data_IF_057706288588
#
_entry.id   IF_057706288588
#
_cell.length_a   1.000
_cell.length_b   1.000
_cell.length_c   1.000
_cell.angle_alpha   90.00
_cell.angle_beta   90.00
_cell.angle_gamma   90.00
#
_symmetry.space_group_name_H-M   'P 1'
#
loop_
_entity.id
_entity.type
_entity.pdbx_description
1 polymer ?
#
# COMPACT_ATOMS: atom_id res chain seq x y z
N UNK A 1 -42.66 -50.09 -9.02
CA UNK A 1 -42.91 -48.78 -8.64
C UNK A 1 -41.23 -47.82 -7.93
N UNK A 2 -40.49 -47.46 -9.02
CA UNK A 2 -39.34 -46.40 -8.42
C UNK A 2 -39.80 -44.73 -8.22
N UNK A 3 -40.08 -44.49 -6.99
CA UNK A 3 -39.91 -43.26 -6.43
C UNK A 3 -38.52 -42.48 -6.86
N UNK A 4 -39.09 -41.78 -7.94
CA UNK A 4 -37.79 -40.62 -7.98
C UNK A 4 -38.04 -39.67 -7.05
N UNK A 5 -37.34 -39.76 -5.94
CA UNK A 5 -36.90 -38.57 -4.76
C UNK A 5 -36.24 -37.49 -5.21
N UNK A 6 -36.70 -36.00 -4.65
CA UNK A 6 -35.95 -34.77 -4.54
C UNK A 6 -35.18 -34.44 -5.53
N UNK A 7 -35.76 -33.32 -5.84
CA UNK A 7 -35.47 -32.16 -6.36
C UNK A 7 -34.87 -31.45 -4.96
N UNK A 8 -33.98 -31.58 -4.18
CA UNK A 8 -33.82 -30.49 -3.54
C UNK A 8 -33.27 -29.60 -3.95
N UNK A 9 -34.15 -28.26 -3.84
CA UNK A 9 -33.89 -26.87 -4.53
C UNK A 9 -32.67 -26.38 -3.25
N UNK A 10 -31.11 -26.79 -3.20
CA UNK A 10 -30.32 -26.09 -2.86
C UNK A 10 -30.66 -24.35 -2.83
N UNK A 11 -31.13 -23.84 -2.16
CA UNK A 11 -30.94 -22.15 -1.91
C UNK A 11 -29.26 -22.15 -1.39
N UNK A 12 -28.47 -22.45 -2.16
CA UNK A 12 -27.01 -22.17 -1.55
C UNK A 12 -27.26 -20.72 -2.36
N UNK A 13 -27.31 -20.01 -1.45
CA UNK A 13 -26.88 -18.47 -1.19
C UNK A 13 -25.53 -18.07 -2.31
N UNK A 14 -25.77 -17.81 -3.50
CA UNK A 14 -24.35 -17.60 -4.06
C UNK A 14 -23.22 -16.78 -3.73
N UNK A 15 -22.48 -17.65 -2.61
CA UNK A 15 -21.44 -16.91 -2.02
C UNK A 15 -20.91 -15.54 -3.28
N UNK A 16 -21.02 -14.21 -2.61
CA UNK A 16 -20.59 -13.47 -3.55
C UNK A 16 -19.06 -13.56 -4.45
N UNK A 17 -19.00 -13.86 -5.25
CA UNK A 17 -17.61 -13.59 -5.84
C UNK A 17 -17.00 -12.86 -5.62
N UNK A 18 -15.10 -12.60 -4.85
CA UNK A 18 -14.51 -11.47 -4.62
C UNK A 18 -13.75 -11.22 -5.47
N UNK A 19 -12.96 -10.35 -5.88
CA UNK A 19 -12.52 -9.69 -7.29
C UNK A 19 -11.81 -8.90 -6.99
N UNK A 20 -10.51 -8.58 -6.53
CA UNK A 20 -8.92 -7.82 -6.52
C UNK A 20 -8.84 -7.17 -8.29
N UNK A 21 -8.71 -5.98 -8.74
CA UNK A 21 -8.39 -5.19 -9.94
C UNK A 21 -7.30 -4.70 -9.69
N UNK A 22 -6.14 -4.74 -9.89
CA UNK A 22 -4.71 -4.47 -9.71
C UNK A 22 -4.67 -3.04 -11.14
N UNK A 23 -4.80 -1.48 -10.90
CA UNK A 23 -4.45 -1.26 -12.25
C UNK A 23 -3.01 -0.79 -12.32
N UNK A 24 -2.07 -1.00 -13.03
CA UNK A 24 -0.85 -1.22 -13.53
C UNK A 24 -0.37 -2.74 -13.46
N UNK A 25 0.15 -2.83 -14.65
CA UNK A 25 0.76 -4.55 -14.76
C UNK A 25 2.36 -4.28 -14.71
N UNK A 26 2.60 -3.27 -14.42
CA UNK A 26 4.68 -3.17 -14.20
C UNK A 26 4.68 -4.47 -13.26
N UNK A 27 6.16 -4.22 -12.98
CA UNK A 27 6.50 -5.56 -11.71
C UNK A 27 5.81 -5.69 -10.40
N UNK A 28 5.30 -4.09 -9.64
CA UNK A 28 4.36 -4.75 -9.06
C UNK A 28 2.94 -5.23 -9.12
N UNK A 29 2.58 -5.04 -9.76
CA UNK A 29 1.37 -5.38 -10.50
C UNK A 29 1.54 -6.86 -10.65
N UNK A 30 2.30 -7.20 -10.98
CA UNK A 30 2.37 -8.67 -11.36
C UNK A 30 2.84 -9.52 -10.33
N UNK A 31 4.04 -8.87 -9.53
CA UNK A 31 3.91 -9.74 -7.94
C UNK A 31 2.57 -10.02 -6.97
N UNK A 32 1.91 -8.39 -6.65
CA UNK A 32 0.61 -8.39 -6.03
C UNK A 32 -0.12 -9.43 -6.71
N UNK A 33 -0.23 -9.61 -8.07
CA UNK A 33 -1.52 -10.92 -8.66
C UNK A 33 -1.13 -12.12 -8.48
N UNK A 34 -0.08 -12.25 -8.33
CA UNK A 34 1.18 -13.74 -7.92
C UNK A 34 1.09 -14.16 -6.51
N UNK A 35 1.05 -13.03 -5.69
CA UNK A 35 0.90 -13.18 -4.33
C UNK A 35 -0.69 -13.68 -3.89
N UNK A 36 -1.56 -12.87 -4.46
CA UNK A 36 -2.75 -12.52 -3.96
C UNK A 36 -3.15 -14.36 -4.51
N UNK A 37 -2.90 -14.44 -5.70
CA UNK A 37 -3.01 -15.75 -6.45
C UNK A 37 -2.70 -16.76 -5.10
N UNK A 38 -1.32 -17.08 -4.71
CA UNK A 38 -0.53 -18.24 -3.83
C UNK A 38 -1.41 -18.10 -2.63
N UNK A 39 -1.76 -17.29 -2.00
CA UNK A 39 -2.82 -16.92 -1.31
C UNK A 39 -4.24 -17.39 -1.26
N UNK A 40 -4.77 -17.38 -2.39
CA UNK A 40 -6.50 -17.56 -2.98
C UNK A 40 -6.99 -16.33 -1.93
N UNK A 41 -6.82 -15.30 -1.86
CA UNK A 41 -7.37 -13.90 -1.19
C UNK A 41 -8.80 -13.61 -1.60
N UNK A 42 -9.02 -14.22 -2.94
CA UNK A 42 -10.12 -13.55 -3.67
C UNK A 42 -10.38 -14.83 -4.96
N UNK A 43 -11.56 -14.91 -5.62
CA UNK A 43 -11.85 -15.87 -6.65
C UNK A 43 -11.65 -15.46 -7.77
N UNK A 44 -11.34 -14.05 -8.03
CA UNK A 44 -10.95 -13.51 -9.66
C UNK A 44 -9.88 -12.08 -8.83
N UNK A 45 -8.18 -11.74 -9.79
CA UNK A 45 -8.33 -10.96 -9.54
C UNK A 45 -8.06 -10.28 -11.62
N UNK A 46 -7.90 -8.94 -11.86
CA UNK A 46 -8.19 -8.53 -12.85
C UNK A 46 -6.62 -7.41 -12.87
N UNK A 47 -5.96 -7.94 -14.30
CA UNK A 47 -4.94 -7.07 -14.24
C UNK A 47 -5.10 -6.07 -15.46
N UNK A 48 -4.99 -4.53 -14.98
CA UNK A 48 -5.55 -3.80 -16.14
C UNK A 48 -4.09 -2.96 -16.74
N UNK A 49 -3.59 -2.64 -17.93
CA UNK A 49 -2.78 -1.75 -18.01
C UNK A 49 -3.15 -0.92 -19.39
N UNK A 50 -2.60 0.32 -19.83
CA UNK A 50 -2.61 0.94 -21.01
C UNK A 50 -2.27 -0.13 -22.33
N UNK A 51 -0.87 -0.78 -21.86
CA UNK A 51 -0.31 -1.82 -22.85
C UNK A 51 -1.29 -3.26 -22.28
N UNK A 52 -2.14 -3.37 -23.03
CA UNK A 52 -3.14 -4.65 -22.75
C UNK A 52 -2.25 -5.77 -22.90
N UNK A 53 -1.53 -5.92 -23.87
CA UNK A 53 -0.61 -7.17 -24.15
C UNK A 53 0.04 -7.66 -23.07
N UNK A 54 0.70 -6.78 -22.29
CA UNK A 54 1.36 -6.84 -21.18
C UNK A 54 0.93 -7.28 -19.66
N UNK A 55 -0.76 -6.99 -19.71
CA UNK A 55 -1.51 -7.32 -18.89
C UNK A 55 -2.06 -8.52 -18.80
N UNK A 56 -2.65 -8.70 -20.15
CA UNK A 56 -2.92 -10.48 -20.61
C UNK A 56 -1.84 -11.44 -20.34
N UNK A 57 -0.69 -11.20 -21.14
CA UNK A 57 0.60 -11.95 -20.71
C UNK A 57 1.02 -12.71 -19.43
N UNK A 58 1.01 -11.37 -19.01
CA UNK A 58 0.99 -11.60 -17.13
C UNK A 58 0.13 -12.65 -16.74
N UNK A 59 -1.22 -12.52 -16.89
CA UNK A 59 -2.09 -12.68 -16.49
C UNK A 59 -2.19 -14.38 -16.79
N UNK A 60 -2.11 -14.56 -17.84
CA UNK A 60 -1.74 -15.76 -18.32
C UNK A 60 -0.78 -16.76 -17.63
N UNK A 61 0.26 -15.92 -17.32
CA UNK A 61 1.60 -16.93 -17.22
C UNK A 61 1.35 -17.20 -15.44
N UNK A 62 0.91 -16.39 -14.42
CA UNK A 62 0.18 -16.23 -13.31
C UNK A 62 -0.69 -17.40 -13.36
N UNK A 63 -1.83 -17.41 -14.15
CA UNK A 63 -3.01 -18.84 -14.26
C UNK A 63 -2.11 -19.97 -14.57
N UNK A 64 -0.66 -20.07 -15.67
CA UNK A 64 -0.36 -21.06 -16.22
C UNK A 64 0.67 -21.80 -14.55
N UNK A 65 1.25 -20.77 -13.44
CA UNK A 65 1.70 -21.24 -12.38
C UNK A 65 0.85 -21.89 -11.43
N UNK A 66 -0.44 -21.70 -11.47
CA UNK A 66 -1.76 -22.12 -10.72
C UNK A 66 -1.48 -23.61 -10.45
N UNK A 67 -1.16 -24.23 -11.56
CA UNK A 67 -1.37 -25.65 -11.85
C UNK A 67 -0.20 -26.57 -11.13
N UNK A 68 1.29 -25.61 -10.47
CA UNK A 68 1.89 -26.15 -9.92
C UNK A 68 2.49 -25.56 -8.36
N UNK A 69 1.87 -24.49 -8.53
CA UNK A 69 1.54 -24.13 -7.07
C UNK A 69 0.47 -24.10 -6.37
N UNK A 70 -0.95 -24.82 -6.88
CA UNK A 70 -1.62 -25.08 -6.44
C UNK A 70 -3.06 -24.46 -5.95
N UNK A 71 -2.60 -23.40 -6.50
CA UNK A 71 -4.05 -22.23 -5.98
C UNK A 71 -5.04 -22.34 -7.31
N UNK A 72 -6.21 -21.88 -6.83
CA UNK A 72 -7.50 -21.93 -8.09
C UNK A 72 -8.06 -20.65 -8.01
N UNK A 73 -7.14 -19.60 -8.50
CA UNK A 73 -8.16 -18.20 -8.97
C UNK A 73 -8.10 -18.01 -10.44
N UNK A 74 -9.04 -17.16 -10.57
CA UNK A 74 -9.35 -16.91 -12.19
C UNK A 74 -8.64 -15.29 -12.34
N UNK A 75 -7.42 -15.35 -13.24
CA UNK A 75 -6.62 -14.02 -13.96
C UNK A 75 -7.59 -13.59 -15.05
N UNK A 76 -7.21 -12.43 -15.54
CA UNK A 76 -7.78 -11.66 -16.76
C UNK A 76 -6.96 -10.30 -16.74
N UNK A 77 -6.36 -10.12 -17.84
CA UNK A 77 -5.54 -9.05 -18.07
C UNK A 77 -6.44 -8.18 -19.28
N UNK A 78 -6.37 -6.90 -19.19
CA UNK A 78 -7.29 -5.73 -19.72
C UNK A 78 -6.84 -4.52 -20.31
N UNK A 79 -7.20 -3.46 -20.69
CA UNK A 79 -7.23 -2.32 -21.48
C UNK A 79 -8.65 -1.77 -20.82
N UNK A 80 -9.23 -2.43 -20.69
CA UNK A 80 -11.07 -1.52 -20.14
C UNK A 80 -11.00 -1.41 -18.91
N UNK A 81 -11.35 -0.16 -18.65
CA UNK A 81 -12.32 0.33 -17.22
C UNK A 81 -13.65 -1.10 -16.61
N UNK A 82 -14.29 -1.49 -17.65
CA UNK A 82 -15.49 -1.82 -17.48
C UNK A 82 -15.23 -3.53 -16.76
N UNK A 83 -13.90 -3.95 -16.83
CA UNK A 83 -13.61 -5.23 -16.95
C UNK A 83 -13.45 -5.11 -15.03
N UNK A 84 -13.14 -3.96 -14.45
CA UNK A 84 -12.94 -3.68 -13.10
C UNK A 84 -14.45 -3.35 -12.08
N UNK A 85 -15.55 -3.85 -12.80
CA UNK A 85 -16.52 -3.63 -12.26
C UNK A 85 -16.85 -5.00 -11.21
N UNK A 86 -17.24 -4.19 -10.01
CA UNK A 86 -17.64 -4.57 -8.92
C UNK A 86 -16.43 -5.28 -8.14
N UNK A 87 -15.17 -4.85 -7.88
CA UNK A 87 -14.49 -5.19 -7.13
C UNK A 87 -14.43 -4.69 -5.59
N UNK A 88 -13.70 -5.59 -5.20
CA UNK A 88 -14.32 -5.50 -4.12
C UNK A 88 -12.70 -3.89 -3.00
N UNK A 89 -11.64 -4.66 -4.00
CA UNK A 89 -10.53 -4.06 -3.74
C UNK A 89 -9.97 -3.34 -5.01
N UNK A 90 -8.96 -2.39 -4.81
CA UNK A 90 -8.66 -1.79 -6.05
C UNK A 90 -7.16 -1.60 -5.52
N UNK A 91 -5.85 -2.12 -6.16
CA UNK A 91 -4.44 -1.60 -5.93
C UNK A 91 -3.82 -1.08 -6.95
N UNK A 92 -3.56 0.35 -7.28
CA UNK A 92 -3.18 1.21 -7.88
C UNK A 92 -2.09 1.06 -7.54
N UNK A 93 -1.44 0.57 -9.18
CA UNK A 93 0.62 0.77 -9.47
C UNK A 93 0.82 1.22 -10.61
N UNK A 94 -0.28 1.70 -11.30
CA UNK A 94 0.19 3.00 -12.29
C UNK A 94 0.70 4.09 -12.04
N UNK A 95 1.72 4.60 -12.92
CA UNK A 95 2.60 5.71 -12.79
C UNK A 95 4.20 5.02 -13.54
N UNK A 96 4.68 6.20 -13.75
CA UNK A 96 6.17 6.26 -14.37
C UNK A 96 7.24 6.25 -12.70
N UNK A 97 8.05 5.84 -13.22
CA UNK A 97 9.46 5.28 -12.12
C UNK A 97 10.10 7.05 -12.57
N UNK A 98 11.09 7.47 -11.73
CA UNK A 98 11.97 8.62 -12.15
C UNK A 98 12.62 7.94 -13.19
N UNK A 99 13.32 8.69 -14.71
CA UNK A 99 14.14 8.34 -15.45
C UNK A 99 15.36 9.47 -15.34
N UNK A 100 16.87 9.01 -15.58
CA UNK A 100 17.73 10.18 -15.54
C UNK A 100 17.12 11.06 -16.32
N UNK A 101 17.82 12.43 -16.18
CA UNK A 101 16.97 13.50 -16.56
C UNK A 101 15.98 14.04 -16.61
N UNK A 102 15.31 13.45 -15.49
CA UNK A 102 13.90 14.12 -15.37
C UNK A 102 14.01 14.57 -13.95
N UNK A 103 13.11 15.94 -13.85
CA UNK A 103 13.35 16.60 -12.58
C UNK A 103 11.88 16.06 -12.04
N UNK A 104 11.59 16.54 -10.75
CA UNK A 104 10.95 16.24 -9.26
C UNK A 104 9.31 16.18 -10.33
N UNK A 105 9.15 17.65 -11.33
CA UNK A 105 7.85 18.26 -11.55
C UNK A 105 7.39 17.35 -12.82
N UNK A 106 8.51 17.13 -13.39
CA UNK A 106 8.13 16.33 -14.48
C UNK A 106 7.56 15.09 -14.10
N UNK A 107 8.01 14.49 -13.36
CA UNK A 107 7.43 13.74 -12.49
C UNK A 107 6.11 13.26 -11.77
N UNK A 108 5.87 14.19 -10.94
CA UNK A 108 5.17 14.60 -10.58
C UNK A 108 3.63 14.77 -11.78
N UNK A 109 4.14 16.02 -12.63
CA UNK A 109 3.18 16.18 -13.35
C UNK A 109 2.56 14.48 -14.35
N UNK A 110 3.85 14.15 -14.94
CA UNK A 110 3.05 12.91 -15.63
C UNK A 110 2.22 11.70 -14.63
N UNK A 111 2.66 11.41 -13.56
CA UNK A 111 1.91 10.83 -12.71
C UNK A 111 1.09 11.39 -12.50
N UNK A 112 0.38 12.71 -11.75
CA UNK A 112 -0.78 13.42 -11.93
C UNK A 112 -2.14 13.04 -13.10
N UNK A 113 -0.95 12.99 -14.34
CA UNK A 113 -2.15 12.93 -15.65
C UNK A 113 -2.62 11.52 -15.31
N UNK A 114 -1.81 10.70 -15.16
CA UNK A 114 -2.05 8.80 -15.10
C UNK A 114 -3.18 8.75 -13.82
N UNK A 115 -2.71 9.43 -12.73
CA UNK A 115 -3.57 9.26 -11.40
C UNK A 115 -5.02 9.62 -11.83
N UNK A 116 -5.62 10.85 -13.00
CA UNK A 116 -6.57 11.62 -12.98
C UNK A 116 -7.29 10.20 -13.55
N UNK A 117 -6.70 9.65 -15.05
CA UNK A 117 -7.22 8.71 -15.31
C UNK A 117 -8.18 7.97 -14.41
N UNK A 118 -7.18 7.67 -14.05
CA UNK A 118 -7.05 6.27 -12.68
C UNK A 118 -8.49 6.59 -12.30
N UNK A 119 -8.36 7.30 -11.35
CA UNK A 119 -9.74 7.91 -10.88
C UNK A 119 -10.72 7.88 -11.27
N UNK A 120 -10.98 8.69 -12.54
CA UNK A 120 -12.42 8.48 -13.29
C UNK A 120 -12.70 7.43 -13.82
N UNK A 121 -12.12 6.28 -14.10
CA UNK A 121 -11.89 4.69 -14.40
C UNK A 121 -12.57 4.39 -13.32
N UNK A 122 -12.34 4.29 -11.92
CA UNK A 122 -12.38 3.73 -10.88
C UNK A 122 -13.73 3.98 -10.38
N UNK A 123 -14.18 5.71 -10.20
CA UNK A 123 -15.51 6.38 -9.96
C UNK A 123 -16.49 5.47 -10.85
N UNK A 124 -16.16 5.64 -12.45
CA UNK A 124 -17.30 5.01 -12.79
C UNK A 124 -17.59 3.63 -13.02
N UNK A 125 -16.80 3.14 -12.51
CA UNK A 125 -16.64 1.22 -13.02
C UNK A 125 -16.86 0.51 -11.78
N UNK A 126 -16.22 1.25 -10.32
CA UNK A 126 -15.88 0.33 -9.28
C UNK A 126 -15.99 0.93 -8.10
N UNK A 127 -17.04 1.90 -8.12
CA UNK A 127 -17.03 3.84 -7.14
C UNK A 127 -16.78 2.76 -5.63
N UNK A 128 -17.17 1.73 -5.10
CA UNK A 128 -17.50 0.77 -4.00
C UNK A 128 -16.15 -0.12 -3.38
N UNK A 129 -15.39 0.27 -4.27
CA UNK A 129 -14.24 -0.62 -3.83
C UNK A 129 -13.34 0.15 -2.84
N UNK A 130 -12.50 -0.56 -1.57
CA UNK A 130 -11.12 -0.02 -1.02
C UNK A 130 -10.05 -0.32 -1.68
N UNK A 131 -9.54 1.04 -2.03
CA UNK A 131 -8.62 1.65 -2.87
C UNK A 131 -7.33 2.03 -2.30
N UNK A 132 -6.42 0.81 -2.44
CA UNK A 132 -4.56 0.94 -2.05
C UNK A 132 -4.32 1.70 -3.31
N UNK A 133 -3.54 3.00 -2.48
CA UNK A 133 -2.55 3.54 -3.74
C UNK A 133 -1.37 3.09 -3.53
N UNK A 134 -0.34 2.71 -4.40
CA UNK A 134 1.19 2.55 -4.34
C UNK A 134 2.14 3.39 -5.10
N UNK A 135 1.79 3.87 -6.13
CA UNK A 135 2.05 4.88 -6.97
C UNK A 135 2.87 6.19 -6.20
N UNK A 136 4.46 6.55 -6.47
CA UNK A 136 4.88 7.52 -5.96
C UNK A 136 4.66 8.73 -6.88
N UNK A 137 4.95 9.56 -6.73
CA UNK A 137 5.00 9.95 -4.70
C UNK A 137 3.84 9.93 -4.06
N UNK A 138 4.19 8.92 -3.15
CA UNK A 138 2.85 8.54 -2.50
C UNK A 138 1.77 9.26 -1.87
N UNK A 139 2.18 10.41 -1.26
CA UNK A 139 1.53 10.87 -0.41
C UNK A 139 0.72 11.73 -1.17
N UNK A 140 1.45 12.46 -1.98
CA UNK A 140 0.41 13.12 -2.75
C UNK A 140 -0.14 12.49 -4.19
N UNK A 141 0.08 11.08 -4.60
CA UNK A 141 -0.59 10.49 -5.14
C UNK A 141 -2.07 9.84 -4.92
N UNK A 142 -2.20 9.59 -3.49
CA UNK A 142 -3.15 8.98 -2.88
C UNK A 142 -4.36 10.09 -2.34
N UNK A 143 -3.58 11.59 -2.44
CA UNK A 143 -4.22 12.69 -2.26
C UNK A 143 -4.79 13.49 -3.72
N UNK A 144 -4.37 13.22 -4.54
CA UNK A 144 -4.59 13.85 -6.10
C UNK A 144 -5.61 12.58 -6.45
N UNK A 145 -5.74 11.02 -6.13
CA UNK A 145 -6.89 10.40 -6.49
C UNK A 145 -8.33 10.57 -5.80
N UNK A 146 -7.57 10.73 -4.46
CA UNK A 146 -8.85 11.20 -3.15
C UNK A 146 -9.64 11.97 -4.01
N UNK A 147 -9.00 13.47 -4.78
CA UNK A 147 -9.55 14.60 -4.92
C UNK A 147 -10.14 14.76 -6.27
N UNK A 148 -9.83 13.76 -7.52
CA UNK A 148 -10.01 13.64 -8.63
C UNK A 148 -11.16 12.33 -8.76
N UNK A 149 -11.44 11.47 -7.96
CA UNK A 149 -12.44 10.23 -7.63
C UNK A 149 -13.53 11.05 -6.66
N UNK A 150 -13.48 11.91 -6.21
CA UNK A 150 -14.45 12.19 -4.93
C UNK A 150 -15.16 11.20 -4.45
N UNK A 151 -13.98 10.04 -3.88
CA UNK A 151 -14.54 8.57 -3.08
C UNK A 151 -14.56 8.86 -2.08
N UNK A 152 -14.61 8.48 -0.80
CA UNK A 152 -14.97 8.13 0.50
C UNK A 152 -13.90 8.03 1.30
N UNK A 153 -13.21 9.38 2.01
CA UNK A 153 -11.74 9.08 2.38
C UNK A 153 -11.54 7.59 3.44
N UNK A 154 -12.11 7.17 3.64
CA UNK A 154 -12.08 5.80 4.59
C UNK A 154 -12.24 5.07 3.88
N UNK A 155 -12.63 4.83 2.15
CA UNK A 155 -12.57 3.54 1.57
C UNK A 155 -10.69 4.29 0.74
N UNK A 156 -9.82 4.55 0.80
CA UNK A 156 -8.97 5.30 -0.14
C UNK A 156 -7.38 5.34 1.25
N UNK A 157 -7.02 4.56 1.12
CA UNK A 157 -5.18 4.48 1.49
C UNK A 157 -4.24 4.34 0.65
N UNK A 158 -3.00 5.07 1.41
CA UNK A 158 -1.88 4.79 1.00
C UNK A 158 -0.82 3.65 1.16
N UNK A 159 -0.05 2.98 0.54
CA UNK A 159 1.14 1.84 0.88
C UNK A 159 1.92 2.59 1.09
N UNK A 160 2.64 2.85 2.81
CA UNK A 160 3.38 3.66 2.88
C UNK A 160 4.33 3.11 4.42
N UNK A 161 3.60 3.12 5.22
CA UNK A 161 4.49 2.34 6.54
C UNK A 161 4.79 1.59 7.48
N UNK A 162 3.64 0.66 6.25
CA UNK A 162 3.69 -1.05 6.22
C UNK A 162 5.02 -1.29 6.03
N UNK A 163 5.61 -0.96 4.17
CA UNK A 163 6.81 -1.28 4.14
C UNK A 163 8.02 -0.93 4.72
N UNK A 164 7.68 0.79 5.24
CA UNK A 164 8.51 1.45 5.66
C UNK A 164 9.29 0.80 7.13
N UNK A 165 8.03 0.17 7.92
CA UNK A 165 8.47 -0.36 8.97
C UNK A 165 8.83 -1.77 8.93
N UNK A 166 8.41 -2.33 7.26
CA UNK A 166 8.99 -3.50 7.14
C UNK A 166 11.17 -3.42 6.86
N UNK A 167 10.95 -2.41 6.16
CA UNK A 167 12.23 -1.93 6.15
C UNK A 167 13.33 -2.33 7.62
N UNK A 168 12.43 -1.21 8.89
CA UNK A 168 13.53 -0.91 10.05
C UNK A 168 13.46 -2.17 11.07
N UNK A 169 12.18 -3.36 10.51
CA UNK A 169 12.01 -4.78 11.00
C UNK A 169 13.51 -5.39 10.74
N UNK A 170 13.67 -5.24 9.24
CA UNK A 170 14.54 -6.31 8.62
C UNK A 170 15.90 -6.02 9.07
N UNK A 171 16.18 -4.70 9.52
CA UNK A 171 17.43 -4.15 9.61
C UNK A 171 17.79 -4.57 11.52
N UNK A 172 16.77 -4.06 12.07
CA UNK A 172 17.01 -4.52 13.51
C UNK A 172 17.07 -6.49 13.44
N UNK A 173 16.19 -6.95 12.85
CA UNK A 173 16.51 -8.65 12.85
C UNK A 173 18.07 -9.30 12.50
N UNK A 174 18.63 -8.29 11.23
CA UNK A 174 19.98 -8.34 11.12
C UNK A 174 20.74 -8.49 12.17
N UNK A 175 20.75 -6.92 12.96
CA UNK A 175 21.62 -6.97 13.57
C UNK A 175 21.50 -7.57 15.27
N UNK A 176 20.17 -7.59 15.72
CA UNK A 176 20.18 -8.34 16.93
C UNK A 176 20.08 -9.69 16.78
N UNK A 177 19.80 -10.39 15.47
CA UNK A 177 20.08 -12.10 14.96
C UNK A 177 18.89 -12.46 15.57
N UNK A 178 17.96 -11.95 15.42
CA UNK A 178 16.35 -12.02 16.23
C UNK A 178 15.81 -12.73 14.56
N UNK A 179 14.93 -13.45 14.76
CA UNK A 179 13.30 -13.61 13.28
C UNK A 179 13.15 -11.89 13.41
N UNK A 180 12.73 -12.29 11.80
CA UNK A 180 12.07 -10.51 11.92
C UNK A 180 10.72 -10.46 12.63
N UNK A 181 9.72 -11.94 12.35
CA UNK A 181 8.25 -12.13 12.81
C UNK A 181 8.19 -11.44 13.93
N UNK A 182 9.82 -11.47 14.96
CA UNK A 182 9.63 -11.67 16.35
C UNK A 182 9.82 -9.40 16.74
N UNK A 183 9.95 -9.39 15.76
CA UNK A 183 10.15 -7.70 15.96
C UNK A 183 8.66 -7.05 15.30
N UNK A 184 8.38 -6.21 16.57
CA UNK A 184 6.94 -5.26 16.12
C UNK A 184 7.80 -3.66 16.32
N UNK A 185 7.37 -3.27 14.97
CA UNK A 185 8.02 -1.92 14.84
C UNK A 185 6.91 -1.31 14.02
N UNK A 186 7.05 0.03 14.19
CA UNK A 186 6.15 1.24 13.46
C UNK A 186 7.15 2.28 12.69
N UNK A 187 7.17 2.90 11.57
CA UNK A 187 7.13 3.91 10.89
C UNK A 187 6.02 4.59 10.30
N UNK A 188 6.19 6.11 11.12
CA UNK A 188 5.12 7.14 10.55
C UNK A 188 5.89 8.41 9.38
N UNK A 189 4.91 9.47 9.26
CA UNK A 189 4.86 10.71 8.36
C UNK A 189 4.90 9.93 6.89
N UNK A 190 5.07 10.82 6.27
CA UNK A 190 5.43 10.85 4.78
C UNK A 190 6.62 9.76 4.55
N UNK A 191 5.75 9.46 3.27
CA UNK A 191 6.26 8.48 2.73
C UNK A 191 8.02 8.70 1.65
N UNK A 192 8.95 9.04 2.72
CA UNK A 192 10.47 9.07 2.08
C UNK A 192 11.23 9.75 3.13
N UNK A 193 12.25 10.84 2.67
CA UNK A 193 13.20 11.19 3.50
C UNK A 193 13.22 11.33 4.79
N UNK A 194 11.92 11.71 5.08
CA UNK A 194 11.11 12.31 6.04
C UNK A 194 10.48 11.53 7.14
N UNK A 195 10.01 10.11 6.58
CA UNK A 195 9.46 9.82 7.72
C UNK A 195 10.63 9.08 8.67
N UNK A 196 9.41 9.01 9.96
CA UNK A 196 9.52 9.00 11.25
C UNK A 196 9.52 7.50 11.92
N UNK A 197 10.68 6.41 11.84
CA UNK A 197 11.00 5.39 12.90
C UNK A 197 10.35 5.74 14.10
N UNK A 198 10.02 4.57 14.77
CA UNK A 198 9.53 4.85 16.60
C UNK A 198 9.88 4.13 17.34
N UNK A 199 10.91 4.16 17.73
CA UNK A 199 12.26 2.80 18.57
C UNK A 199 11.54 2.75 20.04
N UNK A 200 10.90 4.10 20.23
CA UNK A 200 10.11 3.46 21.74
C UNK A 200 8.61 3.09 21.59
N UNK A 201 8.23 2.70 20.29
CA UNK A 201 7.01 1.89 20.23
C UNK A 201 7.25 0.42 19.59
N UNK A 202 8.72 0.05 19.74
CA UNK A 202 9.53 -0.91 18.74
C UNK A 202 9.76 -1.40 19.66
N UNK A 203 9.06 -3.14 19.58
CA UNK A 203 9.32 -4.62 20.65
C UNK A 203 10.30 -5.54 19.87
N UNK A 204 11.05 -6.42 20.61
CA UNK A 204 11.71 -7.27 19.61
C UNK A 204 12.04 -8.29 20.74
N UNK A 205 11.13 -9.68 20.02
CA UNK A 205 10.41 -11.06 21.50
C UNK A 205 9.83 -10.11 22.71
N UNK A 206 8.95 -9.67 22.07
CA UNK A 206 8.10 -9.00 23.66
C UNK A 206 8.63 -7.93 24.48
N UNK A 207 9.83 -7.29 23.79
CA UNK A 207 10.52 -6.85 24.94
C UNK A 207 10.91 -5.11 24.58
N UNK A 208 10.40 -4.37 25.33
CA UNK A 208 10.91 -2.64 24.12
C UNK A 208 12.24 -2.44 23.93
N UNK A 209 12.36 -1.88 22.65
CA UNK A 209 13.82 -1.74 21.98
C UNK A 209 15.20 -0.91 22.72
N UNK A 210 13.95 0.09 23.28
CA UNK A 210 14.82 1.03 24.20
C UNK A 210 15.40 -0.01 25.27
N UNK A 211 14.57 -0.78 26.24
CA UNK A 211 15.38 -1.94 27.63
C UNK A 211 16.54 -2.14 26.66
N UNK A 212 16.34 -2.98 25.62
CA UNK A 212 17.81 -3.71 25.04
C UNK A 212 18.87 -2.69 24.65
N UNK A 213 18.42 -1.32 24.23
CA UNK A 213 19.81 -0.03 24.12
C UNK A 213 20.20 -0.24 25.37
N UNK A 214 19.61 0.13 26.64
CA UNK A 214 20.06 -0.20 28.26
C UNK A 214 20.77 -0.93 29.02
N UNK A 215 20.54 -1.73 28.25
CA UNK A 215 20.86 -3.41 28.73
C UNK A 215 22.78 -3.23 27.86
N UNK A 216 22.83 -2.14 26.87
CA UNK A 216 24.23 -2.34 25.93
C UNK A 216 24.20 -3.68 24.92
N UNK A 217 22.92 -4.03 24.54
CA UNK A 217 22.27 -5.13 23.34
C UNK A 217 22.61 -4.22 22.12
N UNK A 218 22.23 -2.98 21.68
CA UNK A 218 22.64 -2.17 20.99
C UNK A 218 22.68 -0.31 21.49
N UNK A 219 23.63 -0.17 20.59
CA UNK A 219 24.20 1.54 21.41
C UNK A 219 23.39 2.21 20.26
N UNK A 220 23.28 3.84 20.79
CA UNK A 220 21.99 4.34 20.79
C UNK A 220 22.73 4.72 19.11
N UNK A 221 24.02 5.00 19.13
CA UNK A 221 24.52 4.96 17.67
C UNK A 221 23.88 4.11 16.34
N UNK A 222 24.57 3.03 16.49
CA UNK A 222 24.05 1.89 15.68
C UNK A 222 22.46 2.12 15.69
N UNK A 223 21.11 2.41 16.66
CA UNK A 223 20.50 2.35 16.31
C UNK A 223 19.85 3.54 15.50
N UNK A 224 20.59 4.72 15.62
CA UNK A 224 20.66 5.85 14.56
C UNK A 224 20.83 5.35 13.14
N UNK A 225 22.07 4.97 12.88
CA UNK A 225 22.32 4.33 11.70
C UNK A 225 21.11 3.41 11.25
N UNK A 226 20.48 2.48 11.82
CA UNK A 226 19.54 1.39 11.50
C UNK A 226 18.21 2.56 11.15
N UNK A 227 17.85 3.57 11.98
CA UNK A 227 17.16 4.72 11.46
C UNK A 227 17.32 5.38 10.42
N UNK A 228 18.40 5.82 9.75
CA UNK A 228 18.79 6.25 8.61
C UNK A 228 18.76 5.62 7.49
N UNK A 229 19.44 4.26 7.49
CA UNK A 229 18.83 3.03 6.67
C UNK A 229 17.82 2.91 6.09
N UNK A 230 16.57 2.99 7.28
CA UNK A 230 15.62 2.90 7.05
C UNK A 230 14.69 3.82 5.85
N UNK A 231 15.08 5.27 6.25
CA UNK A 231 14.82 6.29 5.46
C UNK A 231 15.30 6.11 3.84
N UNK A 232 16.61 5.30 3.90
CA UNK A 232 17.60 5.26 2.48
C UNK A 232 17.10 3.96 2.17
N UNK A 233 16.34 2.86 2.49
CA UNK A 233 16.08 1.31 2.53
C UNK A 233 15.29 1.48 0.91
N UNK A 234 14.89 2.55 0.14
CA UNK A 234 14.10 2.52 -1.09
C UNK A 234 15.55 2.95 -2.13
N UNK A 235 16.20 3.67 -1.87
CA UNK A 235 17.81 4.40 -2.77
C UNK A 235 18.78 3.23 -2.40
N UNK A 236 18.80 2.74 -1.38
CA UNK A 236 19.63 1.27 -1.35
C UNK A 236 19.15 0.03 -2.00
N UNK A 237 18.03 -0.23 -2.37
CA UNK A 237 17.41 -0.93 -3.69
C UNK A 237 17.87 -0.66 -4.81
N UNK A 238 17.58 0.61 -5.44
CA UNK A 238 17.56 1.46 -6.36
C UNK A 238 19.36 1.30 -6.75
N UNK A 239 20.20 1.36 -6.18
CA UNK A 239 21.49 1.73 -6.47
C UNK A 239 21.99 0.00 -6.34
N UNK A 240 21.71 -0.63 -5.55
CA UNK A 240 21.61 -2.59 -6.36
C UNK A 240 21.45 -2.69 -7.55
N UNK A 241 19.59 -2.35 -8.27
CA UNK A 241 19.26 -3.04 -9.59
C UNK A 241 19.89 -1.90 -10.54
N UNK A 242 20.25 -0.64 -10.39
CA UNK A 242 20.82 -0.03 -11.35
C UNK A 242 19.56 0.13 -11.97
N UNK A 243 18.60 -0.71 -12.30
CA UNK A 243 16.88 -0.31 -13.39
C UNK A 243 16.55 -1.00 -12.78
N UNK A 244 15.24 -0.04 -12.09
CA UNK A 244 14.25 0.01 -11.24
C UNK A 244 14.00 0.30 -10.25
N UNK A 245 13.07 -0.39 -9.00
CA UNK A 245 12.80 -0.38 -7.74
C UNK A 245 12.16 -1.43 -6.79
N UNK A 246 12.50 -1.31 -6.05
CA UNK A 246 11.68 -2.43 -4.88
C UNK A 246 10.29 -2.67 -5.40
N UNK A 247 9.44 -4.04 -5.52
CA UNK A 247 8.64 -4.42 -6.16
C UNK A 247 8.20 -5.73 -5.25
N UNK A 248 9.05 -6.63 -4.55
CA UNK A 248 8.32 -7.57 -3.69
C UNK A 248 7.98 -7.23 -2.28
N UNK A 249 8.41 -6.48 -1.50
CA UNK A 249 8.29 -5.74 -0.27
C UNK A 249 7.20 -4.63 0.07
N UNK A 250 6.94 -4.15 -1.16
CA UNK A 250 5.99 -3.01 -2.00
C UNK A 250 4.66 -4.28 -1.94
N UNK A 251 4.75 -5.58 -2.90
CA UNK A 251 3.69 -5.74 -3.30
C UNK A 251 2.88 -6.57 -1.89
N UNK A 252 4.19 -7.17 -1.13
CA UNK A 252 3.65 -7.91 0.00
C UNK A 252 3.08 -7.01 1.04
N UNK A 253 3.25 -5.83 1.13
CA UNK A 253 2.53 -4.56 1.88
C UNK A 253 0.95 -4.50 1.39
N UNK A 254 1.04 -3.88 0.29
CA UNK A 254 -0.08 -3.99 -0.56
C UNK A 254 -1.11 -5.12 -0.13
N UNK A 255 -0.80 -6.12 -0.55
CA UNK A 255 -1.62 -7.95 0.08
C UNK A 255 -1.90 -7.44 1.18
N UNK A 256 -1.17 -7.20 2.34
CA UNK A 256 -1.07 -7.32 3.72
C UNK A 256 -2.88 -6.48 3.85
N UNK A 257 -2.62 -4.87 3.29
CA UNK A 257 -3.67 -4.04 3.87
C UNK A 257 -4.88 -4.94 3.01
N UNK A 258 -5.15 -5.29 1.92
CA UNK A 258 -6.08 -5.69 0.88
C UNK A 258 -7.03 -7.09 1.76
N UNK A 259 -5.77 -7.76 2.39
CA UNK A 259 -6.01 -9.14 3.76
C UNK A 259 -6.51 -8.66 4.45
N UNK A 260 -6.64 -7.20 5.16
CA UNK A 260 -6.93 -7.08 6.23
C UNK A 260 -8.25 -6.10 6.11
N UNK A 261 -8.96 -5.71 4.96
CA UNK A 261 -10.05 -5.40 4.36
C UNK A 261 -11.07 -6.62 4.14
N UNK A 262 -10.35 -7.53 3.38
CA UNK A 262 -11.23 -8.77 2.95
C UNK A 262 -11.60 -9.42 4.18
N UNK A 263 -10.67 -9.54 4.81
CA UNK A 263 -11.18 -10.50 6.06
C UNK A 263 -11.36 -9.95 7.31
N UNK A 264 -12.20 -8.64 7.19
CA UNK A 264 -12.58 -7.65 8.39
C UNK A 264 -11.30 -7.87 9.42
N UNK A 265 -10.06 -8.10 9.34
CA UNK A 265 -8.60 -8.34 10.39
C UNK A 265 -8.56 -7.34 11.87
N UNK A 266 -9.20 -6.05 10.93
CA UNK A 266 -9.30 -4.78 11.96
C UNK A 266 -8.15 -4.81 12.44
N UNK A 267 -7.10 -5.24 11.22
CA UNK A 267 -5.45 -4.88 11.82
C UNK A 267 -5.02 -3.21 12.19
N UNK A 268 -4.41 -3.01 12.92
CA UNK A 268 -3.53 -1.96 13.43
C UNK A 268 -2.46 -2.04 12.00
N UNK A 269 -2.61 -1.24 11.20
CA UNK A 269 -1.12 -0.73 9.77
C UNK A 269 -0.38 0.62 10.04
N UNK A 270 0.55 0.91 9.79
CA UNK A 270 0.48 2.20 9.36
C UNK A 270 0.47 2.27 8.11
N UNK A 271 -0.69 3.03 7.31
CA UNK A 271 -0.37 3.49 6.22
C UNK A 271 -0.49 5.02 5.81
N UNK A 272 -1.02 5.88 4.90
CA UNK A 272 -1.40 6.58 4.77
C UNK A 272 -3.05 7.26 4.67
N UNK A 273 -3.04 8.14 5.44
CA UNK A 273 -4.60 7.91 5.81
C UNK A 273 -5.22 9.42 5.81
N UNK A 274 -5.95 9.56 5.04
CA UNK A 274 -6.72 11.21 5.47
C UNK A 274 -7.03 11.60 7.01
N UNK A 275 -6.33 12.30 7.27
CA UNK A 275 -6.26 13.31 8.47
C UNK A 275 -7.45 14.68 8.61
N UNK A 276 -8.60 14.42 9.42
CA UNK A 276 -9.51 15.37 9.40
C UNK A 276 -9.44 15.98 11.11
N UNK A 277 -8.12 16.10 11.94
CA UNK A 277 -7.72 16.31 13.27
C UNK A 277 -7.65 15.48 13.97
N UNK A 278 -7.37 14.61 14.18
CA UNK A 278 -6.05 13.40 14.25
C UNK A 278 -4.67 14.38 14.00
N UNK A 279 -4.05 13.74 15.89
CA UNK A 279 -2.28 14.78 15.64
C UNK A 279 -2.20 16.40 15.52
N UNK A 280 -3.92 17.24 15.34
CA UNK A 280 -3.62 18.53 15.52
C UNK A 280 -3.60 19.16 13.83
N UNK A 281 -3.90 17.53 12.70
CA UNK A 281 -4.19 17.90 11.59
C UNK A 281 -4.77 17.64 11.19
N UNK A 282 -5.29 18.51 9.56
CA UNK A 282 -6.29 18.44 8.83
C UNK A 282 -5.85 18.42 7.06
N UNK A 283 -7.09 17.97 6.55
CA UNK A 283 -7.21 17.83 5.12
C UNK A 283 -5.43 17.35 4.21
N UNK A 284 -5.27 16.14 4.81
CA UNK A 284 -4.26 15.94 4.41
C UNK A 284 -3.91 14.12 4.59
N UNK A 285 -3.15 13.62 3.87
CA UNK A 285 -3.09 12.17 3.48
C UNK A 285 -1.46 11.98 4.03
N UNK A 286 -1.19 11.31 5.35
CA UNK A 286 -0.05 11.43 6.06
C UNK A 286 0.24 9.87 6.45
N UNK A 287 1.09 8.78 6.61
CA UNK A 287 2.04 7.85 7.31
C UNK A 287 1.47 7.90 9.14
N UNK A 288 0.10 6.94 8.91
CA UNK A 288 -0.36 6.92 10.58
C UNK A 288 -0.58 5.57 10.91
N UNK A 289 -0.86 5.10 11.91
CA UNK A 289 -1.59 4.03 12.39
C UNK A 289 -2.73 4.03 12.17
N UNK A 290 -3.42 3.38 11.75
CA UNK A 290 -4.69 2.86 11.18
C UNK A 290 -5.13 1.31 11.05
N UNK A 291 -6.34 1.43 11.40
CA UNK A 291 -7.52 0.17 11.76
C UNK A 291 -8.14 0.05 10.41
N UNK A 292 -7.63 -0.74 9.54
CA UNK A 292 -8.32 -1.77 8.46
C UNK A 292 -9.29 -3.02 9.18
N UNK A 293 -10.77 -2.80 8.94
CA UNK A 293 -11.47 -3.63 8.76
C UNK A 293 -12.21 -3.81 7.34
N UNK A 294 -13.62 -4.20 7.39
CA UNK A 294 -14.29 -4.16 6.27
C UNK A 294 -14.87 -2.81 6.05
N UNK A 295 -14.93 -1.87 6.63
CA UNK A 295 -15.21 -0.77 6.41
C UNK A 295 -14.29 0.62 5.96
N UNK A 296 -13.28 -0.27 5.53
CA UNK A 296 -12.12 0.24 5.13
C UNK A 296 -11.47 0.89 6.21
N UNK A 297 -10.70 1.94 6.25
CA UNK A 297 -10.16 2.91 7.50
C UNK A 297 -11.07 3.02 8.51
N UNK A 298 -11.07 2.25 9.90
CA UNK A 298 -12.48 2.52 10.50
C UNK A 298 -12.04 3.42 11.83
N UNK A 299 -10.31 3.29 12.12
CA UNK A 299 -10.10 4.49 13.23
C UNK A 299 -8.29 4.70 12.43
N UNK A 300 -8.20 6.06 12.99
CA UNK A 300 -6.66 6.20 13.03
C UNK A 300 -6.39 6.33 14.58
N UNK A 301 -5.38 5.73 14.72
CA UNK A 301 -5.03 5.18 16.29
C UNK A 301 -4.07 6.91 16.23
N UNK A 302 -4.06 7.72 17.67
CA UNK A 302 -3.24 7.95 17.58
C UNK A 302 -2.51 8.83 19.18
N UNK A 303 -0.94 7.63 18.63
CA UNK A 303 -0.21 7.23 19.57
C UNK A 303 0.48 8.76 20.41
N UNK A 304 0.94 8.75 21.42
CA UNK A 304 1.26 9.49 22.00
C UNK A 304 2.78 9.57 21.77
N UNK A 305 3.18 10.80 21.07
CA UNK A 305 4.47 11.24 20.76
C UNK A 305 5.18 11.57 21.72
N UNK A 306 6.72 11.38 21.85
CA UNK A 306 7.38 12.44 22.65
C UNK A 306 7.71 13.95 21.77
N UNK A 307 8.39 15.13 22.10
CA UNK A 307 8.63 16.39 21.89
C UNK A 307 9.65 16.01 20.76
N UNK A 308 10.33 15.30 20.87
CA UNK A 308 11.38 14.80 19.64
C UNK A 308 10.69 14.08 18.51
N UNK A 309 9.71 13.13 18.43
CA UNK A 309 9.02 12.42 17.69
C UNK A 309 7.85 13.15 17.11
N UNK A 310 6.99 14.08 17.99
CA UNK A 310 6.46 15.04 17.54
C UNK A 310 7.03 15.87 16.36
N UNK A 311 8.13 16.97 16.98
CA UNK A 311 8.80 17.77 16.09
C UNK A 311 9.36 16.88 14.64
N UNK A 312 9.75 15.95 14.96
CA UNK A 312 10.01 15.19 13.25
C UNK A 312 8.62 14.48 12.43
N UNK A 313 7.77 14.14 13.10
CA UNK A 313 6.62 14.20 12.48
C UNK A 313 5.82 15.46 11.86
N UNK A 314 6.11 16.54 12.24
CA UNK A 314 5.29 17.82 11.79
C UNK A 314 6.33 18.28 10.82
N UNK A 315 7.98 18.18 10.55
CA UNK A 315 8.67 18.09 9.90
C UNK A 315 8.18 17.32 8.85
N UNK A 316 7.70 16.31 8.90
CA UNK A 316 7.70 15.26 7.35
C UNK A 316 5.88 15.76 7.04
N UNK A 317 5.10 15.92 7.98
CA UNK A 317 4.39 16.46 7.66
C UNK A 317 4.31 17.88 6.48
N UNK A 318 4.81 18.76 7.26
CA UNK A 318 5.42 20.00 6.14
C UNK A 318 6.19 19.92 5.14
N UNK A 319 6.93 18.46 4.85
CA UNK A 319 7.44 18.22 3.72
C UNK A 319 6.43 17.71 2.94
N UNK A 320 5.23 17.01 3.11
CA UNK A 320 4.14 16.92 2.16
C UNK A 320 3.31 17.52 1.92
N UNK A 321 3.31 18.72 2.62
CA UNK A 321 2.68 19.66 2.28
C UNK A 321 3.24 20.94 1.47
N UNK A 322 4.26 20.94 0.90
CA UNK A 322 4.86 21.31 0.36
C UNK A 322 5.05 20.76 -1.12
N UNK A 323 5.10 19.52 -1.14
CA UNK A 323 4.71 18.94 -2.33
C UNK A 323 3.67 18.54 -2.72
N UNK A 324 2.31 18.61 -2.37
CA UNK A 324 1.10 18.71 -2.43
C UNK A 324 1.21 20.35 -2.73
N UNK A 325 1.67 21.46 -2.21
CA UNK A 325 1.39 22.43 -2.94
C UNK A 325 1.89 22.76 -4.54
N UNK A 326 3.29 21.79 -4.61
CA UNK A 326 3.75 21.65 -5.82
C UNK A 326 2.79 20.99 -7.04
N UNK A 327 2.36 20.22 -6.35
CA UNK A 327 1.59 19.51 -7.41
C UNK A 327 -0.19 20.11 -7.69
N UNK A 328 -0.44 20.96 -6.77
CA UNK A 328 -1.38 22.00 -6.88
C UNK A 328 -1.00 22.73 -8.33
N UNK A 329 -0.20 23.33 -7.99
CA UNK A 329 0.46 24.51 -8.99
C UNK A 329 0.62 23.78 -10.54
N UNK A 330 0.88 22.52 -10.45
CA UNK A 330 0.67 21.82 -11.66
C UNK A 330 -0.69 21.39 -12.19
N UNK A 331 -1.45 20.86 -11.20
CA UNK A 331 -2.90 21.02 -11.52
C UNK A 331 -3.57 21.89 -11.11
N UNK A 332 -3.98 22.94 -11.40
CA UNK A 332 -5.25 23.45 -10.65
C UNK A 332 -6.53 23.10 -10.17
N UNK A 333 -6.88 21.57 -10.38
CA UNK A 333 -8.05 21.05 -10.17
C UNK A 333 -8.13 20.21 -8.81
N UNK A 334 -6.98 20.58 -8.45
CA UNK A 334 -6.69 19.88 -7.28
C UNK A 334 -6.80 21.05 -5.84
N UNK A 335 -7.00 21.86 -6.13
CA UNK A 335 -7.27 23.33 -5.33
C UNK A 335 -8.54 23.89 -5.15
N UNK A 336 -9.68 23.19 -5.93
CA UNK A 336 -11.27 22.69 -5.91
C UNK A 336 -11.71 22.00 -5.01
#
# INVERSE_FOLDING_TARGET
>A
PFKCGICNANNEIRKKMRKISLIGAGQIGGTLAHLIGTKELVDEVVLFDVASGIAKGKALDIAQSSSVDGFNVKFSGTDDYKDIKDSDVIIITAGVPRKPGMSRDDLLGINLKIIKQVAQGIKEHAPNAFVICITNPLDVMVMAFQKYSNLPTNKIVGMAGILDSSRFKLFLSQELKVPVKEIEAMVMGGHGDTMVPLPRFTKVSGKPLLDLVKEGKLSLERLEEINQRTRDGGAEIVKYLEKGSAFYAPAASGVQMAEAYLKDEKKLLPCAAYLNGEYGIKNIYAGVPVIIGKSGVEKIEEIKLDDKEKKEFVNSIEAVKKLWEAASKIDPDLSK
#
